data_IF_353988867359
#
_entry.id   IF_353988867359
#
_cell.length_a   1.000
_cell.length_b   1.000
_cell.length_c   1.000
_cell.angle_alpha   90.00
_cell.angle_beta   90.00
_cell.angle_gamma   90.00
#
_symmetry.space_group_name_H-M   'P 1'
#
loop_
_entity.id
_entity.type
_entity.pdbx_description
1 polymer ?
#
# COMPACT_ATOMS: atom_id res chain seq x y z
N UNK A 1 7.44 33.46 -43.05
CA UNK A 1 5.78 32.98 -42.14
C UNK A 1 4.36 32.92 -42.67
N UNK A 2 4.64 33.62 -44.05
CA UNK A 2 2.78 33.95 -44.61
C UNK A 2 2.60 32.81 -45.12
N UNK A 3 3.66 32.08 -46.05
CA UNK A 3 3.72 30.94 -46.44
C UNK A 3 3.00 29.49 -45.69
N UNK A 4 3.57 29.45 -44.81
CA UNK A 4 2.96 28.05 -43.67
C UNK A 4 1.75 28.33 -43.10
N UNK A 5 1.43 29.34 -42.62
CA UNK A 5 0.42 30.12 -42.52
C UNK A 5 -1.43 29.55 -43.19
N UNK A 6 -0.76 30.46 -44.41
CA UNK A 6 -1.91 30.15 -45.88
C UNK A 6 -1.98 28.54 -46.01
N UNK A 7 -0.70 27.92 -46.26
CA UNK A 7 -0.94 26.33 -46.33
C UNK A 7 -1.91 25.48 -45.07
N UNK A 8 -1.56 25.76 -43.75
CA UNK A 8 -2.33 25.64 -42.74
C UNK A 8 -3.20 25.75 -42.62
N UNK A 9 -4.04 26.85 -42.99
CA UNK A 9 -5.71 26.96 -43.62
C UNK A 9 -6.06 26.33 -44.14
N UNK A 10 -5.43 26.38 -45.60
CA UNK A 10 -5.79 25.58 -46.94
C UNK A 10 -5.94 23.91 -46.51
N UNK A 11 -4.88 23.40 -45.33
CA UNK A 11 -4.98 22.25 -44.98
C UNK A 11 -6.15 22.15 -44.44
N UNK A 12 -6.26 22.61 -43.36
CA UNK A 12 -7.64 22.54 -42.33
C UNK A 12 -8.81 22.47 -42.76
N UNK A 13 -9.10 23.37 -44.01
CA UNK A 13 -10.31 23.38 -44.61
C UNK A 13 -10.60 22.61 -45.86
N UNK A 14 -9.72 22.15 -46.19
CA UNK A 14 -9.83 21.08 -47.27
C UNK A 14 -10.20 19.57 -46.22
N UNK A 15 -9.14 19.43 -45.46
CA UNK A 15 -9.95 18.27 -44.12
C UNK A 15 -11.31 18.33 -43.71
N UNK A 16 -11.57 19.45 -43.59
CA UNK A 16 -12.88 19.63 -42.56
C UNK A 16 -14.24 19.41 -43.65
N UNK A 17 -13.94 19.77 -44.94
CA UNK A 17 -14.81 19.30 -46.36
C UNK A 17 -15.08 17.52 -46.29
N UNK A 18 -14.29 16.79 -45.75
CA UNK A 18 -14.09 15.35 -45.86
C UNK A 18 -14.25 14.67 -44.42
N UNK A 19 -15.90 14.12 -44.33
CA UNK A 19 -16.34 13.84 -43.19
C UNK A 19 -15.29 13.09 -42.43
N UNK A 20 -15.15 11.31 -43.32
CA UNK A 20 -13.91 10.60 -42.68
C UNK A 20 -12.73 11.15 -42.36
N UNK A 21 -11.92 12.04 -43.15
CA UNK A 21 -11.12 12.77 -42.34
C UNK A 21 -11.03 13.06 -41.10
N UNK A 22 -12.57 14.54 -40.66
CA UNK A 22 -12.62 14.83 -40.27
C UNK A 22 -12.75 13.69 -38.53
N UNK A 23 -13.25 12.72 -38.75
CA UNK A 23 -13.65 11.32 -38.04
C UNK A 23 -12.01 10.96 -37.37
N UNK A 24 -11.06 10.33 -38.14
CA UNK A 24 -10.11 10.34 -38.20
C UNK A 24 -8.93 11.04 -37.41
N UNK A 25 -9.17 12.42 -38.04
CA UNK A 25 -8.76 13.38 -36.70
C UNK A 25 -8.99 13.53 -35.32
N UNK A 26 -10.60 13.21 -34.92
CA UNK A 26 -11.02 13.50 -33.78
C UNK A 26 -10.78 12.21 -33.16
N UNK A 27 -10.62 11.18 -33.93
CA UNK A 27 -10.11 9.55 -33.27
C UNK A 27 -8.58 9.55 -33.29
N UNK A 28 -8.13 10.30 -33.57
CA UNK A 28 -6.34 10.10 -33.00
C UNK A 28 -6.39 11.18 -32.05
N UNK A 29 -7.15 12.44 -31.84
CA UNK A 29 -6.60 13.33 -30.61
C UNK A 29 -7.53 13.02 -29.77
N UNK A 30 -8.66 11.79 -29.78
CA UNK A 30 -9.41 11.33 -28.63
C UNK A 30 -8.92 10.10 -28.20
N UNK A 31 -8.41 8.84 -29.19
CA UNK A 31 -7.77 7.59 -28.16
C UNK A 31 -6.80 8.23 -27.19
N UNK A 32 -5.63 8.40 -27.67
CA UNK A 32 -4.15 8.97 -26.50
C UNK A 32 -4.43 9.60 -25.57
N UNK A 33 -5.67 10.59 -25.27
CA UNK A 33 -6.32 11.34 -24.63
C UNK A 33 -7.13 10.56 -23.58
N UNK A 34 -8.07 9.74 -23.89
CA UNK A 34 -8.43 8.60 -23.43
C UNK A 34 -7.81 7.42 -22.75
N UNK A 35 -6.93 7.23 -23.47
CA UNK A 35 -5.71 6.55 -22.40
C UNK A 35 -5.32 6.93 -21.52
N UNK A 36 -4.63 8.04 -21.80
CA UNK A 36 -3.68 8.75 -20.66
C UNK A 36 -4.58 8.94 -19.77
N UNK A 37 -5.90 9.51 -19.82
CA UNK A 37 -6.85 9.74 -18.95
C UNK A 37 -7.09 8.36 -17.63
N UNK A 38 -7.68 7.57 -18.20
CA UNK A 38 -7.53 6.38 -17.96
C UNK A 38 -6.73 5.69 -17.12
N UNK A 39 -5.19 5.52 -17.82
CA UNK A 39 -4.02 5.79 -16.87
C UNK A 39 -4.04 6.55 -15.53
N UNK A 40 -4.05 8.04 -15.82
CA UNK A 40 -3.63 8.35 -14.90
C UNK A 40 -5.07 8.21 -13.71
N UNK A 41 -6.04 8.38 -13.69
CA UNK A 41 -7.28 7.86 -13.28
C UNK A 41 -6.96 6.60 -12.30
N UNK A 42 -6.96 5.50 -13.12
CA UNK A 42 -6.46 4.20 -12.36
C UNK A 42 -4.93 4.27 -11.17
N UNK A 43 -3.98 4.51 -11.48
CA UNK A 43 -3.20 5.24 -10.72
C UNK A 43 -3.54 6.35 -10.13
N UNK A 44 -4.36 7.18 -10.22
CA UNK A 44 -3.99 8.20 -9.25
C UNK A 44 -4.16 8.55 -7.52
N UNK A 45 -4.91 7.26 -7.09
CA UNK A 45 -4.56 7.37 -5.87
C UNK A 45 -4.31 5.71 -5.55
N UNK A 46 -2.78 4.99 -5.46
CA UNK A 46 -2.60 3.54 -5.34
C UNK A 46 -2.70 3.15 -4.37
N UNK A 47 -2.68 4.16 -2.92
CA UNK A 47 -2.71 3.76 -1.71
C UNK A 47 -4.26 4.01 -1.26
N UNK A 48 -4.85 4.72 -1.87
CA UNK A 48 -6.12 4.38 -1.41
C UNK A 48 -7.11 3.40 -1.54
N UNK A 49 -6.55 2.20 -2.59
CA UNK A 49 -6.76 1.38 -3.08
C UNK A 49 -6.19 0.12 -1.57
N UNK A 50 -5.54 0.23 -0.93
CA UNK A 50 -4.97 -0.09 -0.38
C UNK A 50 -5.88 -1.27 0.83
N UNK A 51 -6.62 -0.86 1.57
CA UNK A 51 -7.93 -1.57 2.36
C UNK A 51 -8.44 -3.14 2.30
N UNK A 52 -7.80 -3.18 0.72
CA UNK A 52 -8.46 -4.33 0.43
C UNK A 52 -7.36 -5.55 0.45
N UNK A 53 -5.56 -4.81 0.99
CA UNK A 53 -4.92 -6.20 1.79
C UNK A 53 -4.94 -5.84 3.26
N UNK A 54 -5.24 -7.12 3.28
CA UNK A 54 -5.88 -7.81 4.94
C UNK A 54 -3.48 -8.50 5.21
N UNK A 55 -3.71 -7.57 6.35
CA UNK A 55 -2.08 -8.28 7.05
C UNK A 55 -2.77 -8.28 8.18
N UNK A 56 -2.08 -9.73 8.91
CA UNK A 56 -2.17 -10.14 10.08
C UNK A 56 -1.35 -9.51 11.24
N UNK A 57 -1.74 -9.31 12.04
CA UNK A 57 -1.06 -8.79 13.48
C UNK A 57 -1.21 -10.07 14.20
N UNK A 58 -0.21 -10.62 15.01
CA UNK A 58 -0.47 -11.03 16.40
C UNK A 58 0.98 -10.47 17.16
N UNK A 59 0.01 -9.93 18.29
CA UNK A 59 1.11 -9.21 19.19
C UNK A 59 1.21 -10.74 21.04
N UNK A 60 2.50 -11.43 20.76
CA UNK A 60 3.16 -11.80 21.39
C UNK A 60 3.59 -11.27 22.91
N UNK A 61 3.72 -9.83 23.02
CA UNK A 61 4.18 -9.23 23.93
C UNK A 61 3.73 -9.20 25.43
N UNK A 62 4.09 -9.47 26.33
CA UNK A 62 4.06 -9.85 27.69
C UNK A 62 4.12 -8.40 28.74
N UNK A 63 4.38 -7.62 27.66
CA UNK A 63 4.79 -6.16 28.58
C UNK A 63 6.29 -6.03 29.36
N UNK A 64 6.05 -5.12 30.17
CA UNK A 64 7.39 -4.74 30.92
C UNK A 64 7.40 -4.10 32.17
N UNK A 65 7.32 -4.43 33.46
CA UNK A 65 7.52 -3.17 34.27
C UNK A 65 8.75 -2.89 34.84
N UNK A 66 9.15 -1.72 35.02
CA UNK A 66 10.24 -1.25 35.27
C UNK A 66 10.51 -0.90 36.75
N UNK A 67 11.72 -0.89 37.44
CA UNK A 67 12.07 -0.75 38.34
C UNK A 67 11.36 0.22 39.57
N UNK A 68 10.78 1.56 38.50
CA UNK A 68 9.34 2.16 39.53
C UNK A 68 8.40 1.62 39.65
N UNK A 69 8.04 0.19 39.06
CA UNK A 69 7.19 -0.66 39.29
C UNK A 69 5.89 -0.21 38.59
N UNK A 70 5.93 0.61 37.28
CA UNK A 70 5.61 0.89 36.48
C UNK A 70 5.10 0.09 35.19
N UNK A 71 4.27 -0.70 34.96
CA UNK A 71 3.93 -1.37 33.77
C UNK A 71 3.50 -1.21 32.69
N UNK A 72 4.46 -1.44 31.61
CA UNK A 72 4.29 -0.90 30.00
C UNK A 72 4.17 -2.26 28.94
N UNK A 73 3.18 -2.18 28.02
CA UNK A 73 3.39 -3.28 27.29
C UNK A 73 2.93 -2.33 25.36
N UNK A 74 4.69 -1.81 24.92
CA UNK A 74 4.39 -1.63 23.34
C UNK A 74 4.04 -2.13 22.56
N UNK A 75 3.56 -4.21 22.59
CA UNK A 75 3.08 -4.44 21.64
C UNK A 75 1.65 -4.10 21.72
N UNK A 76 1.29 -3.70 22.54
CA UNK A 76 -0.58 -3.45 22.95
C UNK A 76 -0.70 -2.16 22.27
N UNK A 77 -0.07 -1.07 22.60
CA UNK A 77 0.07 0.08 21.86
C UNK A 77 0.25 0.52 20.49
N UNK A 78 1.28 -0.42 19.41
CA UNK A 78 1.40 -0.80 18.60
C UNK A 78 -0.22 -1.19 18.08
N UNK A 79 -0.42 -2.49 18.65
CA UNK A 79 -1.86 -2.92 18.20
C UNK A 79 -2.93 -2.01 18.28
N UNK A 80 -3.14 -1.36 19.08
CA UNK A 80 -4.06 -0.03 19.26
C UNK A 80 -3.73 1.03 18.33
N UNK A 81 -2.42 1.33 17.86
CA UNK A 81 -2.46 2.32 16.75
C UNK A 81 -2.91 2.33 15.56
N UNK A 82 -2.67 0.64 15.25
CA UNK A 82 -2.98 0.36 14.06
C UNK A 82 -4.31 -0.56 13.71
N UNK A 83 -5.15 -0.64 14.77
CA UNK A 83 -6.36 -0.48 14.68
C UNK A 83 -7.05 0.98 14.25
N UNK A 84 -6.55 2.15 14.58
CA UNK A 84 -7.00 2.91 13.61
C UNK A 84 -6.47 3.79 12.79
N UNK A 85 -5.51 3.10 12.15
CA UNK A 85 -4.90 3.14 10.92
C UNK A 85 -5.62 2.35 9.72
N UNK A 86 -6.17 3.28 8.93
CA UNK A 86 -7.21 3.08 7.84
C UNK A 86 -6.58 2.60 6.53
N UNK A 87 -5.29 2.60 6.25
CA UNK A 87 -4.87 2.53 5.08
C UNK A 87 -4.46 1.46 4.24
N UNK A 88 -4.63 0.21 4.97
CA UNK A 88 -4.43 -1.17 5.21
C UNK A 88 -5.47 -1.71 5.94
N UNK A 89 -5.90 -2.79 5.73
CA UNK A 89 -6.90 -3.93 6.67
C UNK A 89 -6.18 -4.49 7.41
N UNK A 90 -5.96 -4.32 8.77
CA UNK A 90 -5.23 -4.37 9.86
C UNK A 90 -6.17 -5.70 10.35
N UNK A 91 -5.45 -7.23 10.52
CA UNK A 91 -6.65 -8.08 11.31
C UNK A 91 -5.82 -8.59 12.47
N UNK A 92 -6.31 -8.59 13.65
CA UNK A 92 -6.17 -8.85 14.74
C UNK A 92 -6.29 -10.18 15.47
N UNK A 93 -5.20 -11.06 15.20
CA UNK A 93 -4.98 -12.22 15.88
C UNK A 93 -4.00 -12.47 17.26
N UNK A 94 -4.87 -13.78 17.92
CA UNK A 94 -4.04 -14.26 18.85
C UNK A 94 -2.93 -14.93 19.02
N UNK A 95 -2.79 -15.55 17.84
CA UNK A 95 -1.50 -16.80 17.64
C UNK A 95 -0.81 -16.57 16.51
N UNK A 96 0.67 -17.09 16.68
CA UNK A 96 1.32 -16.97 15.69
C UNK A 96 0.88 -17.51 14.78
N UNK A 97 0.28 -19.51 14.76
CA UNK A 97 0.08 -20.04 14.44
C UNK A 97 -1.27 -19.75 13.46
N UNK A 98 -2.16 -18.95 14.36
CA UNK A 98 -2.96 -18.19 13.29
C UNK A 98 -2.49 -17.30 12.35
N UNK A 99 -1.81 -16.48 12.64
CA UNK A 99 -1.19 -15.28 11.66
C UNK A 99 -0.37 -16.53 10.46
N UNK A 100 0.19 -16.77 11.03
CA UNK A 100 0.82 -18.19 9.79
C UNK A 100 0.04 -19.20 8.62
N UNK A 101 -0.89 -19.27 9.58
CA UNK A 101 -1.59 -20.26 8.69
C UNK A 101 -2.62 -19.27 7.84
N UNK A 102 -2.83 -18.37 8.30
CA UNK A 102 -3.83 -17.26 7.20
C UNK A 102 -2.77 -17.07 6.35
N UNK A 103 -1.64 -16.58 6.23
CA UNK A 103 -0.99 -15.99 5.09
C UNK A 103 -0.90 -17.44 3.95
N UNK A 104 -0.35 -18.50 5.01
CA UNK A 104 -0.50 -20.31 3.94
C UNK A 104 -1.52 -20.50 3.34
N UNK A 105 -3.04 -19.95 3.76
CA UNK A 105 -3.92 -20.08 3.28
C UNK A 105 -4.01 -18.99 2.07
N UNK A 106 -3.69 -17.99 2.63
CA UNK A 106 -3.92 -16.60 1.14
C UNK A 106 -5.38 -15.53 1.65
N UNK A 107 -5.65 -15.93 3.07
CA UNK A 107 -6.38 -14.86 3.44
C UNK A 107 -5.94 -13.79 3.97
N UNK A 108 -4.89 -13.97 4.26
CA UNK A 108 -3.85 -12.66 4.66
C UNK A 108 -2.61 -12.58 3.88
N UNK A 109 -2.20 -11.22 3.06
CA UNK A 109 -0.81 -10.73 2.26
C UNK A 109 0.33 -11.04 3.32
N UNK A 110 0.18 -11.01 4.19
CA UNK A 110 1.07 -10.78 5.35
C UNK A 110 0.69 -11.18 6.77
N UNK A 111 1.40 -11.68 7.20
CA UNK A 111 1.58 -11.19 8.59
C UNK A 111 3.11 -10.71 9.95
N UNK A 112 2.17 -10.03 10.77
CA UNK A 112 3.40 -9.13 11.36
C UNK A 112 3.04 -10.00 12.79
N UNK A 113 4.36 -10.51 13.83
CA UNK A 113 4.17 -11.34 14.39
C UNK A 113 5.28 -10.11 15.78
N UNK A 114 4.45 -9.48 16.85
CA UNK A 114 5.72 -8.85 17.79
C UNK A 114 5.75 -9.98 19.19
N UNK A 115 7.11 -10.19 19.23
CA UNK A 115 8.26 -11.04 20.02
C UNK A 115 7.31 -10.79 21.92
N UNK A 116 7.07 -12.07 22.15
CA UNK A 116 6.99 -11.66 23.44
C UNK A 116 7.99 -11.05 24.44
N UNK A 117 8.97 -10.76 24.22
CA UNK A 117 9.99 -9.82 25.34
C UNK A 117 10.04 -8.67 24.34
N UNK A 118 9.14 -7.81 23.74
CA UNK A 118 8.88 -6.49 22.71
C UNK A 118 9.57 -5.41 23.54
N UNK A 119 8.67 -5.11 24.33
CA UNK A 119 8.40 -4.40 25.38
C UNK A 119 10.15 -4.26 26.26
N UNK A 120 10.18 -5.35 26.99
CA UNK A 120 11.10 -5.82 27.75
C UNK A 120 12.55 -5.45 26.79
N UNK A 121 12.71 -5.62 25.81
CA UNK A 121 13.90 -5.66 24.76
C UNK A 121 13.93 -4.19 24.37
N UNK A 122 12.76 -3.28 24.10
CA UNK A 122 12.96 -2.27 23.85
C UNK A 122 13.48 -1.19 24.86
N UNK A 123 12.61 -1.26 26.21
CA UNK A 123 13.28 -0.77 27.53
C UNK A 123 14.96 -0.80 27.58
N UNK A 124 15.66 -2.04 27.20
CA UNK A 124 16.60 -2.54 27.57
C UNK A 124 17.85 -1.70 26.29
N UNK A 125 17.09 -1.56 24.99
CA UNK A 125 17.45 -0.91 24.13
C UNK A 125 17.75 0.80 24.05
N UNK A 126 17.06 0.85 25.02
CA UNK A 126 17.05 2.59 25.55
C UNK A 126 17.64 2.79 26.72
N UNK A 127 17.69 2.02 27.76
CA UNK A 127 18.43 2.37 28.91
C UNK A 127 19.67 1.78 29.17
N UNK A 128 20.29 1.01 28.54
CA UNK A 128 21.81 0.19 28.19
C UNK A 128 22.34 -0.71 27.17
N UNK A 129 21.39 -0.21 25.93
CA UNK A 129 21.54 -0.91 24.26
C UNK A 129 22.09 -2.22 24.43
N UNK A 130 21.39 -3.12 25.48
CA UNK A 130 21.60 -4.30 25.32
C UNK A 130 20.21 -5.33 24.43
N UNK A 131 19.53 -4.73 24.81
CA UNK A 131 18.04 -4.75 23.95
C UNK A 131 18.08 -5.16 22.69
N UNK A 132 17.33 -6.10 21.87
CA UNK A 132 16.94 -6.37 20.76
C UNK A 132 15.67 -6.89 20.64
N UNK A 133 14.81 -5.91 20.84
CA UNK A 133 13.45 -5.96 19.83
C UNK A 133 12.97 -6.50 18.91
N UNK A 134 12.06 -7.79 18.98
CA UNK A 134 12.32 -8.38 16.98
C UNK A 134 10.48 -8.32 17.02
N UNK A 135 10.56 -7.88 15.68
CA UNK A 135 9.12 -8.07 14.81
C UNK A 135 9.18 -9.29 14.38
N UNK A 136 8.47 -10.47 13.73
CA UNK A 136 8.70 -11.65 12.85
C UNK A 136 7.71 -10.94 11.72
N UNK A 137 7.84 -11.05 10.82
CA UNK A 137 7.37 -10.81 8.99
C UNK A 137 7.09 -12.32 8.28
N UNK A 138 5.91 -12.62 8.29
CA UNK A 138 5.56 -13.79 7.17
C UNK A 138 5.32 -13.42 5.99
N UNK A 139 5.21 -13.89 4.57
CA UNK A 139 4.54 -13.86 3.75
C UNK A 139 4.45 -14.81 2.74
N UNK A 140 3.81 -14.65 1.88
CA UNK A 140 3.21 -15.83 1.24
C UNK A 140 4.36 -15.96 -0.29
N UNK A 141 5.48 -16.07 -0.67
CA UNK A 141 6.58 -15.68 -1.58
C UNK A 141 5.81 -15.83 -3.14
N UNK A 142 4.84 -17.21 -3.08
CA UNK A 142 3.93 -18.10 -4.29
C UNK A 142 3.13 -17.07 -4.81
N UNK A 143 2.49 -16.08 -3.84
CA UNK A 143 1.48 -15.38 -4.31
C UNK A 143 1.63 -13.67 -4.34
N UNK A 144 2.99 -13.31 -4.40
CA UNK A 144 3.59 -12.34 -4.18
C UNK A 144 4.41 -11.90 -5.59
N UNK A 145 5.02 -13.28 -6.42
CA UNK A 145 5.27 -13.27 -7.64
C UNK A 145 4.45 -12.73 -9.06
N UNK A 146 3.86 -11.76 -8.68
CA UNK A 146 2.75 -11.06 -10.44
C UNK A 146 3.23 -10.02 -10.72
#
# INVERSE_FOLDING_TARGET
MRNIWTVFKTDIRTLSKCFFACVVVVAIALLPSLYAWLNIYSNWDPYGNTGGISIAVASLDEGYTDADGTYENKGDDVVADLREATSINWVIVDTEEEAKGGVESGDYYAAVVIDKQFSRNMYRMLTDWTGKPAITYYENAKKNAV
#
